data_IF_218189068017
#
_entry.id   IF_218189068017
#
_cell.length_a   1.000
_cell.length_b   1.000
_cell.length_c   1.000
_cell.angle_alpha   90.00
_cell.angle_beta   90.00
_cell.angle_gamma   90.00
#
_symmetry.space_group_name_H-M   'P 1'
#
loop_
_entity.id
_entity.type
_entity.pdbx_description
1 polymer ?
#
# COMPACT_ATOMS: atom_id res chain seq x y z
N UNK A 1 13.41 -2.80 -8.98
CA UNK A 1 12.62 -2.56 -8.27
C UNK A 1 12.48 -3.67 -7.41
N UNK A 2 12.77 -3.30 -6.05
CA UNK A 2 12.79 -4.25 -5.07
C UNK A 2 11.83 -4.70 -3.69
N UNK A 3 10.91 -3.72 -3.84
CA UNK A 3 9.51 -3.78 -3.37
C UNK A 3 8.79 -4.85 -3.93
N UNK A 4 8.42 -4.75 -5.09
CA UNK A 4 7.51 -6.01 -6.31
C UNK A 4 8.11 -7.09 -5.86
N UNK A 5 9.81 -7.75 -6.03
CA UNK A 5 9.63 -8.63 -5.79
C UNK A 5 8.97 -9.57 -4.67
N UNK A 6 9.81 -8.19 -3.74
CA UNK A 6 9.55 -8.78 -2.42
C UNK A 6 8.00 -9.15 -2.03
N UNK A 7 6.85 -8.72 -2.10
CA UNK A 7 5.31 -9.05 -1.98
C UNK A 7 5.34 -10.07 -2.91
N UNK A 8 5.88 -10.15 -4.24
CA UNK A 8 5.82 -11.36 -4.90
C UNK A 8 6.33 -13.11 -4.05
N UNK A 9 7.40 -12.51 -3.85
CA UNK A 9 7.77 -13.75 -3.11
C UNK A 9 7.78 -14.62 -1.45
N UNK A 10 6.66 -13.32 -0.60
CA UNK A 10 6.76 -13.60 0.28
C UNK A 10 4.94 -14.88 0.17
N UNK A 11 4.55 -13.85 -1.08
CA UNK A 11 3.34 -14.99 -1.25
C UNK A 11 3.53 -16.38 -1.58
N UNK A 12 4.96 -16.27 -2.49
CA UNK A 12 5.59 -17.70 -2.73
C UNK A 12 6.13 -18.47 -1.46
N UNK A 13 6.69 -18.03 -1.02
CA UNK A 13 7.08 -18.46 0.28
C UNK A 13 5.83 -18.92 1.33
N UNK A 14 4.59 -18.45 1.67
CA UNK A 14 3.85 -18.69 2.20
C UNK A 14 3.07 -19.82 1.52
N UNK A 15 2.85 -19.78 -0.18
CA UNK A 15 2.34 -21.50 -0.22
C UNK A 15 3.42 -22.33 -0.49
N UNK A 16 4.86 -22.34 -0.43
CA UNK A 16 5.63 -23.52 0.21
C UNK A 16 5.73 -23.84 1.54
N UNK A 17 4.80 -22.99 2.12
CA UNK A 17 4.91 -23.82 3.50
C UNK A 17 3.26 -24.36 3.76
N UNK A 18 2.41 -24.46 3.28
CA UNK A 18 1.02 -25.06 3.08
C UNK A 18 1.67 -26.75 2.93
N UNK A 19 2.18 -27.27 2.57
CA UNK A 19 2.93 -29.15 2.32
C UNK A 19 3.79 -29.91 2.92
N UNK A 20 3.67 -30.03 4.48
CA UNK A 20 3.90 -31.00 4.63
C UNK A 20 3.26 -31.43 6.18
N UNK A 21 2.00 -32.23 6.15
CA UNK A 21 1.33 -32.92 7.17
C UNK A 21 1.69 -34.23 6.68
N UNK A 22 2.41 -34.75 7.84
CA UNK A 22 2.76 -36.35 7.81
C UNK A 22 2.34 -36.62 9.44
N UNK A 23 1.75 -37.08 9.68
CA UNK A 23 1.39 -38.06 10.74
C UNK A 23 1.76 -38.30 12.22
N UNK A 24 1.75 -38.11 13.04
CA UNK A 24 2.03 -38.75 13.98
C UNK A 24 1.57 -38.07 15.67
N UNK A 25 0.66 -38.85 16.38
CA UNK A 25 -0.64 -38.49 17.85
C UNK A 25 0.52 -37.70 18.60
N UNK A 26 -0.30 -36.76 18.90
CA UNK A 26 -0.83 -36.15 20.49
C UNK A 26 -2.09 -35.35 20.44
N UNK A 27 -2.36 -35.14 21.68
CA UNK A 27 -3.46 -34.90 22.31
C UNK A 27 -3.89 -33.12 22.69
N UNK A 28 -4.95 -32.62 22.01
CA UNK A 28 -5.63 -31.29 22.64
C UNK A 28 -5.50 -30.19 22.02
N UNK A 29 -6.85 -29.73 21.87
CA UNK A 29 -7.13 -28.35 20.68
C UNK A 29 -7.25 -27.74 21.90
N UNK A 30 -6.30 -26.60 21.65
CA UNK A 30 -6.41 -25.07 22.27
C UNK A 30 -4.80 -24.52 22.32
N UNK A 31 -4.32 -23.53 21.65
CA UNK A 31 -5.01 -22.18 21.19
C UNK A 31 -4.04 -21.67 20.42
N UNK A 32 -4.20 -20.95 19.40
CA UNK A 32 -3.26 -19.76 18.76
C UNK A 32 -3.20 -18.95 19.43
N UNK A 33 -2.49 -18.69 20.06
CA UNK A 33 -1.48 -17.49 21.10
C UNK A 33 -2.77 -16.18 21.53
N UNK A 34 -3.92 -16.46 22.18
CA UNK A 34 -4.87 -15.40 22.60
C UNK A 34 -4.60 -14.15 22.26
N UNK A 35 -2.85 -13.41 22.87
CA UNK A 35 -2.49 -12.97 22.75
C UNK A 35 -1.99 -11.90 20.97
N UNK A 36 -1.42 -13.59 20.49
CA UNK A 36 -1.47 -13.02 18.92
C UNK A 36 -2.53 -12.66 17.81
N UNK A 37 -3.67 -13.22 18.59
CA UNK A 37 -5.02 -13.10 18.25
C UNK A 37 -4.98 -11.43 18.48
N UNK A 38 -5.15 -10.94 19.91
CA UNK A 38 -5.47 -9.54 20.15
C UNK A 38 -4.32 -8.72 19.58
N UNK A 39 -3.08 -9.14 19.39
CA UNK A 39 -2.19 -8.10 18.45
C UNK A 39 -2.34 -8.33 17.16
N UNK A 40 -2.84 -8.96 16.17
CA UNK A 40 -3.57 -8.55 14.97
C UNK A 40 -4.66 -7.77 15.20
N UNK A 41 -6.01 -8.62 15.85
CA UNK A 41 -6.97 -7.57 16.06
C UNK A 41 -6.83 -5.86 16.24
N UNK A 42 -5.97 -6.07 17.37
CA UNK A 42 -5.19 -4.80 17.65
C UNK A 42 -4.68 -3.34 16.43
N UNK A 43 -3.99 -4.50 15.89
CA UNK A 43 -2.95 -4.04 14.75
C UNK A 43 -3.81 -3.15 13.71
N UNK A 44 -4.77 -4.37 13.47
CA UNK A 44 -5.99 -3.66 12.21
C UNK A 44 -6.85 -3.18 12.44
N UNK A 45 -7.34 -3.14 13.42
CA UNK A 45 -8.90 -2.31 14.45
C UNK A 45 -8.52 -1.29 15.14
N UNK A 46 -7.30 -0.47 15.47
CA UNK A 46 -6.96 0.94 16.07
C UNK A 46 -7.65 2.08 14.89
N UNK A 47 -9.12 2.42 15.64
CA UNK A 47 -10.06 3.67 14.83
C UNK A 47 -8.82 4.64 14.28
N UNK A 48 -8.00 5.06 14.43
CA UNK A 48 -7.18 6.07 14.16
C UNK A 48 -6.33 5.64 12.74
N UNK A 49 -5.67 4.65 12.45
CA UNK A 49 -5.11 3.91 11.72
C UNK A 49 -6.21 3.58 10.46
N UNK A 50 -7.02 3.17 10.36
CA UNK A 50 -8.57 3.31 9.65
C UNK A 50 -8.89 4.97 9.05
N UNK A 51 -9.16 5.84 9.74
CA UNK A 51 -8.69 7.48 9.57
C UNK A 51 -7.58 7.58 9.22
N UNK A 52 -5.92 7.72 9.25
CA UNK A 52 -5.38 8.13 8.46
C UNK A 52 -5.05 7.00 7.25
N UNK A 53 -5.55 6.44 6.67
CA UNK A 53 -5.56 5.76 5.59
C UNK A 53 -6.76 5.80 4.28
N UNK A 54 -7.81 6.90 5.18
CA UNK A 54 -9.21 7.12 4.52
C UNK A 54 -8.17 8.59 4.01
N UNK A 55 -7.96 9.53 4.97
CA UNK A 55 -7.10 10.45 4.68
C UNK A 55 -6.45 10.75 3.80
N UNK A 56 -5.08 9.81 3.76
CA UNK A 56 -4.58 9.64 2.55
C UNK A 56 -5.35 9.07 1.43
N UNK A 57 -5.83 7.95 1.06
CA UNK A 57 -6.62 7.84 0.15
C UNK A 57 -7.25 9.16 -0.39
N UNK A 58 -8.42 9.92 0.24
CA UNK A 58 -8.56 11.12 -0.02
C UNK A 58 -7.28 12.13 -0.85
N UNK A 59 -6.53 12.40 -0.08
CA UNK A 59 -5.70 13.03 -0.49
C UNK A 59 -4.87 12.86 -2.10
N UNK A 60 -4.82 11.46 -1.96
CA UNK A 60 -4.32 10.76 -3.62
C UNK A 60 -5.67 10.74 -4.36
N UNK A 61 -6.47 11.22 -4.10
CA UNK A 61 -7.60 11.49 -5.03
C UNK A 61 -7.86 12.93 -5.39
N UNK A 62 -7.65 13.75 -4.42
CA UNK A 62 -7.57 15.04 -5.23
C UNK A 62 -6.20 15.00 -5.81
N UNK A 63 -5.21 14.60 -5.59
CA UNK A 63 -3.96 14.53 -6.26
C UNK A 63 -3.73 14.11 -7.42
N UNK A 64 -4.94 13.16 -7.92
CA UNK A 64 -5.40 12.62 -9.62
C UNK A 64 -6.31 13.56 -10.23
N UNK A 65 -7.26 14.35 -9.02
CA UNK A 65 -7.88 15.23 -10.09
C UNK A 65 -7.31 16.40 -10.60
N UNK A 66 -5.85 16.86 -9.96
CA UNK A 66 -5.06 18.14 -10.88
C UNK A 66 -4.72 17.39 -11.85
N UNK A 67 -4.13 16.18 -12.55
CA UNK A 67 -3.77 15.54 -13.56
C UNK A 67 -4.70 15.66 -14.95
N UNK A 68 -4.32 16.38 -16.38
CA UNK A 68 -4.77 15.86 -17.03
C UNK A 68 -6.09 14.33 -17.78
N UNK A 69 -6.85 14.33 -18.30
CA UNK A 69 -7.34 13.51 -18.49
C UNK A 69 -6.38 12.14 -19.02
N UNK A 70 -5.63 12.30 -20.25
CA UNK A 70 -4.66 11.56 -20.83
C UNK A 70 -3.91 11.13 -19.73
N UNK A 71 -3.00 11.89 -18.67
CA UNK A 71 -1.70 11.64 -17.92
C UNK A 71 -3.05 10.77 -16.40
N UNK A 72 -4.20 10.53 -16.17
CA UNK A 72 -5.36 10.29 -15.14
C UNK A 72 -5.17 8.76 -16.11
N UNK A 73 -5.33 8.39 -16.79
CA UNK A 73 -6.53 7.58 -18.15
C UNK A 73 -4.64 6.85 -17.80
N UNK A 74 -3.33 7.29 -18.44
CA UNK A 74 -2.31 6.30 -18.52
C UNK A 74 -1.76 6.04 -17.07
N UNK A 75 -1.86 6.68 -15.88
CA UNK A 75 -1.93 6.18 -14.50
C UNK A 75 -3.06 5.43 -14.51
N UNK A 76 -3.54 5.06 -14.49
CA UNK A 76 -5.04 4.33 -13.87
C UNK A 76 -4.91 3.04 -14.58
N UNK A 77 -4.27 2.71 -15.87
CA UNK A 77 -3.88 2.02 -16.54
C UNK A 77 -3.19 1.07 -16.34
N UNK A 78 -2.11 1.63 -16.05
CA UNK A 78 -0.64 1.28 -15.58
C UNK A 78 -0.58 0.71 -14.34
N UNK A 79 -0.95 1.61 -12.86
CA UNK A 79 -1.43 1.10 -12.00
C UNK A 79 -2.45 -0.23 -11.53
N UNK A 80 -3.42 0.46 -11.53
CA UNK A 80 -4.66 -0.48 -11.64
C UNK A 80 -5.01 -1.71 -12.63
N UNK A 81 -4.62 -1.01 -13.64
CA UNK A 81 -5.32 -2.36 -14.21
C UNK A 81 -3.58 -3.18 -14.45
N UNK A 82 -2.93 -3.31 -14.43
CA UNK A 82 -1.57 -3.38 -14.52
C UNK A 82 -0.97 -3.58 -15.81
N UNK A 83 -1.50 -2.82 -16.83
CA UNK A 83 -1.31 -2.98 -18.30
C UNK A 83 0.56 -2.59 -18.93
N UNK A 84 0.75 -2.95 -19.39
CA UNK A 84 2.20 -3.27 -20.51
C UNK A 84 2.39 -1.80 -20.90
N UNK A 85 3.58 -0.78 -21.12
CA UNK A 85 3.68 0.27 -21.76
C UNK A 85 2.75 0.45 -23.16
N UNK A 86 3.28 -1.01 -23.86
CA UNK A 86 2.92 -1.07 -25.07
C UNK A 86 1.15 -1.09 -25.12
N UNK A 87 1.01 -2.16 -24.44
CA UNK A 87 -1.21 -2.19 -24.48
C UNK A 87 -1.43 -1.11 -23.92
N UNK A 88 -0.97 -0.04 -23.48
CA UNK A 88 -1.44 1.27 -23.16
C UNK A 88 -1.18 1.91 -24.24
N UNK A 89 -0.10 1.66 -24.70
CA UNK A 89 0.41 2.67 -25.99
C UNK A 89 -0.97 2.32 -27.07
N UNK A 90 -1.15 0.73 -27.25
CA UNK A 90 -1.83 0.53 -28.43
C UNK A 90 -3.41 1.33 -27.56
N UNK A 91 -3.53 0.62 -26.79
CA UNK A 91 -5.30 1.19 -26.23
C UNK A 91 -5.83 2.75 -26.21
N UNK A 92 -4.31 3.97 -26.37
CA UNK A 92 -4.41 5.09 -25.78
C UNK A 92 -4.30 5.75 -27.52
N UNK A 93 -4.01 5.12 -28.30
CA UNK A 93 -3.39 5.62 -30.04
C UNK A 93 -1.87 6.32 -29.97
N UNK A 94 -1.33 5.62 -28.76
CA UNK A 94 -0.15 6.38 -28.77
C UNK A 94 1.18 5.53 -28.42
N UNK A 95 2.45 6.50 -28.99
CA UNK A 95 3.51 5.51 -28.75
C UNK A 95 3.67 4.85 -27.42
N UNK A 96 4.71 3.78 -27.20
CA UNK A 96 5.27 3.61 -25.91
C UNK A 96 5.85 4.48 -25.37
N UNK A 97 6.64 5.07 -26.42
CA UNK A 97 7.97 6.46 -25.82
C UNK A 97 7.22 7.76 -24.90
N UNK A 98 6.17 7.74 -26.00
CA UNK A 98 4.98 9.25 -25.91
C UNK A 98 4.65 8.71 -24.22
N UNK A 99 3.81 7.28 -24.29
CA UNK A 99 3.49 6.47 -22.83
C UNK A 99 4.54 6.96 -21.06
N UNK A 100 5.55 6.77 -21.87
CA UNK A 100 6.49 7.08 -20.56
C UNK A 100 6.85 8.67 -20.46
N UNK A 101 6.97 9.12 -21.45
CA UNK A 101 6.78 10.80 -21.05
C UNK A 101 5.58 11.16 -20.46
N UNK A 102 4.10 10.49 -20.79
CA UNK A 102 3.27 11.08 -20.06
C UNK A 102 3.12 10.79 -18.57
N UNK A 103 3.69 9.04 -18.50
CA UNK A 103 3.01 8.96 -17.17
C UNK A 103 4.31 9.41 -15.93
N UNK A 104 6.09 9.47 -16.88
CA UNK A 104 6.88 10.80 -15.80
C UNK A 104 6.36 12.05 -15.71
N UNK A 105 5.59 12.52 -16.63
CA UNK A 105 5.07 13.86 -16.18
C UNK A 105 4.26 13.75 -15.19
N UNK A 106 2.97 12.90 -15.55
CA UNK A 106 1.84 12.01 -14.25
C UNK A 106 2.42 12.47 -12.97
N UNK A 107 3.36 11.26 -13.05
CA UNK A 107 4.27 11.68 -11.50
C UNK A 107 5.12 12.59 -10.72
N UNK A 108 5.41 13.63 -11.78
CA UNK A 108 6.23 14.43 -11.62
C UNK A 108 5.31 15.57 -10.95
N UNK A 109 3.86 15.82 -11.53
CA UNK A 109 2.71 16.99 -10.75
C UNK A 109 2.18 16.08 -9.44
N UNK A 110 1.78 14.89 -10.04
CA UNK A 110 1.62 13.91 -8.35
C UNK A 110 2.62 14.24 -7.02
N UNK A 111 3.99 14.15 -7.64
CA UNK A 111 5.02 14.08 -6.36
C UNK A 111 4.86 15.77 -5.84
N UNK A 112 4.30 16.92 -6.80
CA UNK A 112 4.27 18.37 -6.18
C UNK A 112 2.87 18.50 -5.47
N UNK A 113 2.14 18.02 -5.38
CA UNK A 113 0.86 18.02 -5.10
C UNK A 113 0.78 16.88 -3.87
N UNK A 114 2.18 15.98 -3.31
CA UNK A 114 1.64 14.69 -2.77
C UNK A 114 3.12 15.30 -1.50
N UNK A 115 3.88 15.86 -2.09
CA UNK A 115 5.08 16.29 -0.50
C UNK A 115 4.77 17.21 0.39
N UNK A 116 3.84 18.35 0.37
CA UNK A 116 3.60 18.84 1.54
C UNK A 116 3.00 17.66 2.67
N UNK A 117 2.38 16.93 2.03
CA UNK A 117 1.14 15.70 2.76
C UNK A 117 2.31 14.65 3.11
N UNK A 118 3.39 14.33 2.75
CA UNK A 118 4.04 13.58 2.94
C UNK A 118 5.02 13.36 4.38
N UNK A 119 5.57 15.34 3.90
CA UNK A 119 6.21 15.86 4.94
C UNK A 119 5.60 15.75 6.62
N UNK A 120 3.90 16.22 6.65
CA UNK A 120 2.77 16.30 7.55
C UNK A 120 3.12 14.81 8.08
N UNK A 121 2.64 14.01 7.71
CA UNK A 121 2.49 12.32 7.92
C UNK A 121 3.24 11.91 8.76
N UNK A 122 4.88 12.05 8.06
CA UNK A 122 6.00 12.26 8.86
C UNK A 122 6.01 12.85 10.47
N UNK A 123 5.12 13.51 10.78
CA UNK A 123 5.08 14.31 11.56
C UNK A 123 4.26 14.09 12.83
N UNK A 124 3.01 13.46 12.04
CA UNK A 124 2.06 13.25 12.98
C UNK A 124 2.50 12.06 13.23
N UNK A 125 3.38 10.61 12.90
CA UNK A 125 3.83 9.48 13.20
C UNK A 125 4.53 9.83 14.84
N UNK A 126 4.76 10.72 14.71
CA UNK A 126 6.07 11.38 15.99
C UNK A 126 5.68 12.16 17.23
N UNK A 127 4.19 12.23 17.07
CA UNK A 127 3.64 12.74 18.22
C UNK A 127 2.50 11.79 19.27
N UNK A 128 2.64 10.40 18.69
CA UNK A 128 1.74 9.10 19.05
C UNK A 128 2.59 9.13 20.00
N UNK A 129 3.96 8.77 19.79
CA UNK A 129 4.91 7.96 20.78
C UNK A 129 5.24 8.58 22.36
N UNK A 130 4.63 10.07 22.24
CA UNK A 130 5.06 11.02 23.75
C UNK A 130 3.74 10.81 24.83
N UNK A 131 2.34 10.47 24.85
CA UNK A 131 1.28 10.60 25.36
C UNK A 131 1.44 9.10 26.30
N UNK A 132 2.88 8.21 26.77
CA UNK A 132 2.79 7.15 27.40
C UNK A 132 3.67 7.25 28.88
N UNK A 133 4.08 8.53 29.14
CA UNK A 133 4.83 8.51 30.26
C UNK A 133 4.36 9.15 31.70
N UNK A 134 4.12 9.39 32.19
CA UNK A 134 3.88 9.70 33.68
C UNK A 134 2.28 10.70 34.17
N UNK A 135 0.89 8.97 34.41
CA UNK A 135 0.60 9.28 35.41
C UNK A 135 0.07 7.69 35.81
N UNK A 136 0.40 7.26 37.18
CA UNK A 136 0.37 7.98 38.61
C UNK A 136 0.75 7.01 39.40
N UNK A 137 0.93 6.20 40.86
CA UNK A 137 0.86 8.02 41.60
C UNK A 137 2.35 7.41 42.72
#
# INVERSE_FOLDING_TARGET
TIAHNVAKNAKRTKARRREVSVAGEDSGPMSANPLEQMAQAASGQMPTRQLDHLERAEMVKLAMETLNERQRLAVLLSKFEGMSYADIGAAMGLSTPAIKSLLTRARSNLRVVLEPYMHQGSRLSSAADIDSTDEDP
#
